data_IF_010273207826
#
_entry.id   IF_010273207826
#
_cell.length_a   1.000
_cell.length_b   1.000
_cell.length_c   1.000
_cell.angle_alpha   90.00
_cell.angle_beta   90.00
_cell.angle_gamma   90.00
#
_symmetry.space_group_name_H-M   'P 1'
#
loop_
_entity.id
_entity.type
_entity.pdbx_description
1 polymer ?
#
# COMPACT_ATOMS: atom_id res chain seq x y z
N UNK A 1 59.09 -18.56 -27.29
CA UNK A 1 58.59 -17.58 -26.46
C UNK A 1 57.02 -17.51 -26.10
N UNK A 2 56.50 -18.16 -26.43
CA UNK A 2 54.72 -17.72 -26.30
C UNK A 2 54.02 -18.74 -25.31
N UNK A 3 54.18 -19.62 -24.58
CA UNK A 3 53.94 -20.74 -23.44
C UNK A 3 53.64 -20.49 -22.00
N UNK A 4 54.81 -19.43 -22.08
CA UNK A 4 54.84 -19.06 -20.56
C UNK A 4 54.24 -17.82 -20.39
N UNK A 5 54.11 -16.95 -21.40
CA UNK A 5 53.06 -15.67 -20.84
C UNK A 5 51.76 -15.88 -20.87
N UNK A 6 51.02 -17.23 -21.55
CA UNK A 6 49.67 -17.25 -21.69
C UNK A 6 49.57 -17.80 -20.26
N UNK A 7 50.17 -18.56 -19.78
CA UNK A 7 50.31 -19.11 -18.39
C UNK A 7 49.58 -18.46 -17.41
N UNK A 8 50.69 -16.94 -17.32
CA UNK A 8 50.37 -16.22 -16.48
C UNK A 8 49.22 -15.20 -16.68
N UNK A 9 49.10 -15.03 -17.79
CA UNK A 9 47.42 -14.60 -17.93
C UNK A 9 46.59 -15.47 -17.94
N UNK A 10 46.42 -17.28 -18.05
CA UNK A 10 45.77 -17.36 -17.40
C UNK A 10 45.36 -17.64 -16.07
N UNK A 11 45.98 -17.84 -15.38
CA UNK A 11 46.11 -17.56 -13.68
C UNK A 11 45.56 -16.17 -13.31
N UNK A 12 46.26 -15.12 -13.73
CA UNK A 12 45.47 -14.14 -13.22
C UNK A 12 43.68 -13.80 -13.39
N UNK A 13 43.16 -14.19 -15.03
CA UNK A 13 42.24 -14.44 -15.41
C UNK A 13 41.11 -15.22 -14.22
N UNK A 14 41.85 -16.40 -13.85
CA UNK A 14 41.26 -17.34 -12.99
C UNK A 14 41.19 -16.44 -11.38
N UNK A 15 42.41 -15.79 -10.92
CA UNK A 15 42.61 -15.50 -9.29
C UNK A 15 41.65 -14.17 -9.43
N UNK A 16 41.11 -13.19 -10.56
CA UNK A 16 40.11 -12.10 -10.80
C UNK A 16 38.83 -12.76 -10.40
N UNK A 17 38.53 -13.66 -11.31
CA UNK A 17 37.53 -14.07 -11.38
C UNK A 17 37.01 -14.69 -9.95
N UNK A 18 37.89 -15.48 -9.92
CA UNK A 18 37.44 -16.32 -8.58
C UNK A 18 37.28 -15.06 -7.07
N UNK A 19 38.13 -14.41 -6.91
CA UNK A 19 37.92 -12.78 -6.28
C UNK A 19 36.77 -11.97 -6.20
N UNK A 20 36.22 -11.83 -7.64
CA UNK A 20 35.01 -11.18 -8.23
C UNK A 20 33.76 -12.09 -8.01
N UNK A 21 33.91 -13.18 -7.79
CA UNK A 21 32.91 -14.50 -7.65
C UNK A 21 32.64 -14.54 -5.46
N UNK A 22 33.90 -14.05 -5.20
CA UNK A 22 33.53 -14.45 -3.76
C UNK A 22 33.10 -13.05 -3.24
N UNK A 23 33.59 -11.78 -3.70
CA UNK A 23 33.02 -10.84 -3.51
C UNK A 23 31.52 -10.29 -3.76
N UNK A 24 30.86 -10.87 -4.67
CA UNK A 24 29.56 -10.49 -5.46
C UNK A 24 28.80 -11.77 -4.64
N UNK A 25 29.32 -12.79 -3.84
CA UNK A 25 29.10 -13.81 -2.81
C UNK A 25 28.55 -13.76 -1.23
N UNK A 26 29.70 -13.20 -1.16
CA UNK A 26 30.43 -12.99 0.25
C UNK A 26 29.58 -11.16 0.96
N UNK A 27 30.04 -10.38 0.19
CA UNK A 27 29.74 -8.91 0.47
C UNK A 27 28.67 -8.40 -0.13
N UNK A 28 28.02 -8.70 -1.57
CA UNK A 28 26.78 -8.17 -1.63
C UNK A 28 26.07 -9.04 -2.37
N UNK A 29 25.03 -10.09 -1.57
CA UNK A 29 24.40 -11.10 -1.82
C UNK A 29 23.15 -10.32 -2.97
N UNK A 30 22.85 -11.22 -3.46
CA UNK A 30 21.82 -10.60 -4.53
C UNK A 30 20.61 -10.53 -3.98
N UNK A 31 19.97 -9.55 -3.02
CA UNK A 31 18.58 -9.53 -2.88
C UNK A 31 17.67 -9.27 -4.06
N UNK A 32 16.60 -9.75 -4.28
CA UNK A 32 15.98 -9.42 -5.71
C UNK A 32 14.54 -8.40 -5.21
N UNK A 33 15.22 -7.81 -5.41
CA UNK A 33 14.12 -6.41 -4.33
C UNK A 33 13.66 -6.12 -6.05
N UNK A 34 12.52 -6.79 -6.57
CA UNK A 34 11.46 -6.42 -7.45
C UNK A 34 10.79 -7.51 -7.97
N UNK A 35 10.47 -8.44 -6.99
CA UNK A 35 9.27 -9.64 -7.82
C UNK A 35 8.03 -9.19 -8.27
N UNK A 36 7.75 -8.85 -9.42
CA UNK A 36 6.56 -8.44 -10.01
C UNK A 36 5.36 -9.50 -9.52
N UNK A 37 4.41 -9.48 -9.60
CA UNK A 37 3.29 -9.43 -8.32
C UNK A 37 2.99 -11.57 -9.53
N UNK A 38 3.43 -11.25 -10.71
CA UNK A 38 3.37 -12.52 -11.49
C UNK A 38 4.39 -13.59 -10.84
N UNK A 39 5.49 -13.01 -10.15
CA UNK A 39 5.71 -14.34 -9.60
C UNK A 39 5.65 -15.41 -8.47
N UNK A 40 4.36 -14.64 -7.95
CA UNK A 40 3.53 -14.76 -7.09
C UNK A 40 3.30 -16.66 -7.43
N UNK A 41 3.57 -17.72 -6.30
CA UNK A 41 3.10 -18.88 -6.00
C UNK A 41 1.64 -18.87 -6.26
N UNK A 42 0.68 -19.72 -6.45
CA UNK A 42 -0.52 -19.97 -6.95
C UNK A 42 -1.60 -19.49 -5.70
N UNK A 43 -1.02 -19.99 -4.40
CA UNK A 43 -1.44 -19.75 -2.93
C UNK A 43 -1.38 -18.58 -2.82
N UNK A 44 -0.75 -17.57 -3.35
CA UNK A 44 -0.84 -15.74 -2.62
C UNK A 44 -1.71 -15.25 -3.74
N UNK A 45 -1.75 -15.91 -5.07
CA UNK A 45 -2.74 -15.19 -6.27
C UNK A 45 -3.97 -15.56 -5.29
N UNK A 46 -4.53 -16.89 -4.62
CA UNK A 46 -5.59 -16.87 -4.57
C UNK A 46 -6.28 -15.65 -2.75
N UNK A 47 -4.99 -15.22 -2.28
CA UNK A 47 -4.99 -14.30 -1.02
C UNK A 47 -5.20 -13.08 -1.63
N UNK A 48 -4.34 -12.60 -2.71
CA UNK A 48 -4.61 -11.50 -3.59
C UNK A 48 -6.14 -11.24 -3.63
N UNK A 49 -6.89 -11.88 -4.33
CA UNK A 49 -7.75 -11.92 -4.76
C UNK A 49 -9.13 -11.89 -4.22
N UNK A 50 -8.75 -12.30 -2.61
CA UNK A 50 -9.35 -12.21 -1.15
C UNK A 50 -9.78 -10.79 -1.09
N UNK A 51 -8.02 -10.17 -0.76
CA UNK A 51 -8.43 -8.91 -0.56
C UNK A 51 -9.06 -7.90 -1.32
N UNK A 52 -9.10 -8.36 -2.49
CA UNK A 52 -9.59 -7.58 -3.86
C UNK A 52 -11.19 -7.25 -3.57
N UNK A 53 -11.53 -8.99 -3.49
CA UNK A 53 -12.60 -9.42 -3.13
C UNK A 53 -13.30 -8.53 -1.60
N UNK A 54 -12.68 -8.42 -0.89
CA UNK A 54 -13.43 -8.09 0.39
C UNK A 54 -13.20 -6.30 0.87
N UNK A 55 -12.02 -6.01 -0.26
CA UNK A 55 -12.21 -4.68 -0.66
C UNK A 55 -13.18 -3.87 -1.34
N UNK A 56 -13.80 -4.63 -2.72
CA UNK A 56 -14.64 -4.22 -3.14
C UNK A 56 -16.41 -4.53 -2.14
N UNK A 57 -16.44 -5.33 -1.78
CA UNK A 57 -18.03 -5.41 -0.58
C UNK A 57 -17.94 -4.03 0.28
N UNK A 58 -16.07 -4.07 0.80
CA UNK A 58 -16.35 -2.34 1.48
C UNK A 58 -16.38 -1.27 1.27
N UNK A 59 -16.21 -0.90 -0.20
CA UNK A 59 -16.01 0.45 -1.06
C UNK A 59 -17.12 0.38 -2.10
N UNK A 60 -17.67 -0.73 -2.64
CA UNK A 60 -18.20 -1.05 -3.94
C UNK A 60 -18.22 -0.18 -5.04
N UNK A 61 -16.42 -0.07 -5.23
CA UNK A 61 -15.96 0.59 -6.13
C UNK A 61 -15.44 -0.89 -7.53
N UNK A 62 -16.58 -0.67 -8.27
CA UNK A 62 -16.29 -1.79 -9.18
C UNK A 62 -14.83 -1.73 -10.21
N UNK A 63 -14.91 -0.37 -10.72
CA UNK A 63 -13.52 0.40 -11.74
C UNK A 63 -12.32 0.28 -10.91
N UNK A 64 -12.20 0.29 -9.97
CA UNK A 64 -10.82 -0.17 -8.82
C UNK A 64 -10.72 -1.87 -8.75
N UNK A 65 -11.72 -2.03 -8.46
CA UNK A 65 -11.77 -3.87 -8.65
C UNK A 65 -11.19 -4.19 -9.69
N UNK A 66 -12.05 -3.72 -11.13
CA UNK A 66 -11.56 -4.62 -12.44
C UNK A 66 -10.27 -4.23 -12.93
N UNK A 67 -9.93 -2.55 -12.41
CA UNK A 67 -8.61 -1.94 -12.60
C UNK A 67 -7.57 -3.50 -11.82
N UNK A 68 -7.72 -3.58 -10.62
CA UNK A 68 -6.53 -4.17 -9.37
C UNK A 68 -6.56 -5.82 -10.57
N UNK A 69 -7.47 -6.60 -10.71
CA UNK A 69 -8.16 -7.50 -11.67
C UNK A 69 -7.18 -7.67 -12.59
N UNK A 70 -7.40 -6.29 -13.88
CA UNK A 70 -6.13 -6.63 -14.89
C UNK A 70 -4.57 -7.06 -15.07
N UNK A 71 -3.98 -6.29 -13.48
CA UNK A 71 -3.00 -6.29 -13.13
C UNK A 71 -2.25 -8.54 -12.79
N UNK A 72 -3.41 -8.94 -13.05
CA UNK A 72 -3.30 -10.32 -12.29
C UNK A 72 -3.34 -11.63 -13.12
N UNK A 73 -3.86 -10.94 -14.48
CA UNK A 73 -4.13 -11.47 -15.71
C UNK A 73 -4.79 -12.69 -15.93
N UNK A 74 -5.62 -12.98 -14.83
CA UNK A 74 -6.49 -14.23 -14.80
C UNK A 74 -7.48 -15.07 -15.98
N UNK A 75 -7.29 -15.68 -16.45
CA UNK A 75 -7.84 -16.61 -17.52
C UNK A 75 -9.46 -16.72 -16.89
N UNK A 76 -10.81 -15.84 -17.37
CA UNK A 76 -11.96 -15.74 -16.84
C UNK A 76 -11.80 -15.45 -15.96
N UNK A 77 -12.16 -14.61 -15.17
CA UNK A 77 -12.25 -14.00 -13.86
C UNK A 77 -13.60 -14.73 -12.96
N UNK A 78 -14.57 -13.90 -13.65
CA UNK A 78 -15.72 -14.51 -13.16
C UNK A 78 -15.85 -16.07 -12.66
N UNK A 79 -15.83 -17.00 -13.72
CA UNK A 79 -15.96 -18.51 -13.51
C UNK A 79 -15.04 -18.94 -12.45
N UNK A 80 -13.29 -18.39 -12.25
CA UNK A 80 -12.34 -18.50 -11.42
C UNK A 80 -12.93 -18.13 -9.64
N UNK A 81 -13.50 -16.74 -9.79
CA UNK A 81 -13.71 -16.13 -8.20
C UNK A 81 -14.94 -17.35 -7.89
N UNK A 82 -16.28 -17.36 -8.78
CA UNK A 82 -16.89 -18.67 -8.50
C UNK A 82 -17.00 -19.98 -7.99
N UNK A 83 -15.72 -20.12 -8.45
CA UNK A 83 -15.35 -21.83 -7.95
C UNK A 83 -14.73 -21.44 -6.73
N UNK A 84 -14.22 -20.74 -6.76
CA UNK A 84 -13.08 -20.01 -5.41
C UNK A 84 -14.12 -19.65 -4.21
N UNK A 85 -15.01 -18.94 -4.52
CA UNK A 85 -16.32 -18.89 -3.61
C UNK A 85 -16.75 -20.16 -2.98
N UNK A 86 -17.40 -21.20 -4.20
CA UNK A 86 -17.48 -22.31 -3.39
C UNK A 86 -16.56 -23.29 -2.44
N UNK A 87 -15.48 -23.13 -2.88
CA UNK A 87 -14.11 -24.25 -2.47
C UNK A 87 -14.21 -23.33 -0.90
N UNK A 88 -14.00 -21.86 -0.96
CA UNK A 88 -13.58 -21.52 0.67
C UNK A 88 -15.26 -21.59 1.39
N UNK A 89 -16.18 -22.19 0.71
CA UNK A 89 -17.27 -22.23 1.75
C UNK A 89 -17.44 -23.83 2.12
N UNK A 90 -16.96 -24.72 1.09
CA UNK A 90 -17.01 -26.34 1.19
C UNK A 90 -15.37 -26.40 2.76
N UNK A 91 -14.54 -25.42 2.68
CA UNK A 91 -13.21 -25.51 3.52
C UNK A 91 -13.76 -24.85 4.47
N UNK A 92 -14.75 -24.74 5.05
CA UNK A 92 -14.87 -23.83 6.40
C UNK A 92 -14.60 -22.51 6.36
N UNK A 93 -13.94 -21.51 6.05
CA UNK A 93 -13.50 -20.78 5.89
C UNK A 93 -14.47 -19.51 6.04
N UNK A 94 -13.81 -18.57 6.63
CA UNK A 94 -15.03 -17.20 6.82
C UNK A 94 -16.47 -16.79 6.03
N UNK A 95 -17.76 -17.09 6.06
CA UNK A 95 -18.30 -17.00 5.01
C UNK A 95 -18.07 -15.57 4.51
N UNK A 96 -17.70 -14.14 5.42
CA UNK A 96 -17.22 -12.90 4.54
C UNK A 96 -16.27 -13.00 3.29
N UNK A 97 -15.58 -13.90 3.60
CA UNK A 97 -14.56 -14.30 2.21
C UNK A 97 -15.19 -14.33 1.01
N UNK A 98 -16.34 -15.73 1.53
CA UNK A 98 -16.71 -16.63 0.21
C UNK A 98 -17.95 -15.42 -0.47
N UNK A 99 -18.57 -14.61 0.60
CA UNK A 99 -19.71 -13.91 0.44
C UNK A 99 -19.54 -12.89 -0.68
N UNK A 100 -18.05 -12.21 -0.40
CA UNK A 100 -17.03 -11.57 -1.39
C UNK A 100 -16.76 -11.53 -2.68
N UNK A 101 -15.88 -12.75 -2.46
CA UNK A 101 -15.97 -13.69 -3.85
C UNK A 101 -16.84 -13.86 -4.50
N UNK A 102 -18.12 -14.04 -4.49
CA UNK A 102 -19.28 -14.67 -4.99
C UNK A 102 -19.67 -12.97 -5.84
N UNK A 103 -19.28 -11.94 -4.57
CA UNK A 103 -20.51 -10.43 -5.20
C UNK A 103 -19.06 -10.04 -6.50
N UNK A 104 -18.07 -10.49 -5.99
CA UNK A 104 -17.17 -9.77 -7.23
C UNK A 104 -17.37 -10.95 -8.27
N UNK A 105 -17.38 -11.96 -8.50
CA UNK A 105 -17.98 -12.86 -9.40
C UNK A 105 -19.27 -12.42 -10.20
N UNK A 106 -20.25 -12.07 -9.25
CA UNK A 106 -21.42 -11.14 -10.32
C UNK A 106 -21.39 -10.54 -10.89
N UNK A 107 -20.58 -9.08 -10.66
CA UNK A 107 -20.37 -8.05 -10.95
C UNK A 107 -19.73 -8.06 -12.45
N UNK A 108 -18.54 -9.30 -12.39
CA UNK A 108 -17.28 -9.07 -13.46
C UNK A 108 -18.79 -9.94 -14.59
N UNK A 109 -19.87 -11.08 -13.97
CA UNK A 109 -20.49 -11.45 -15.26
C UNK A 109 -21.44 -10.61 -15.46
N UNK A 110 -21.63 -9.43 -15.31
CA UNK A 110 -22.85 -8.24 -15.23
C UNK A 110 -22.04 -7.51 -16.62
N UNK A 111 -20.92 -7.67 -16.81
CA UNK A 111 -20.36 -7.05 -18.58
C UNK A 111 -21.46 -6.93 -19.36
N UNK A 112 -21.77 -5.49 -20.01
CA UNK A 112 -23.04 -5.45 -21.11
C UNK A 112 -22.34 -6.12 -22.52
N UNK A 113 -22.61 -7.84 -22.67
CA UNK A 113 -22.43 -8.34 -23.63
C UNK A 113 -23.53 -7.76 -24.91
N UNK A 114 -23.06 -7.01 -26.09
CA UNK A 114 -23.85 -7.18 -27.18
C UNK A 114 -24.53 -8.29 -27.28
N UNK A 115 -25.82 -8.90 -27.49
CA UNK A 115 -27.00 -9.08 -28.03
C UNK A 115 -26.23 -10.40 -28.82
N UNK A 116 -26.28 -11.74 -28.25
CA UNK A 116 -27.32 -12.93 -28.77
C UNK A 116 -27.60 -13.97 -27.50
N UNK A 117 -28.76 -14.12 -27.27
CA UNK A 117 -29.44 -15.08 -26.79
C UNK A 117 -29.39 -16.06 -27.14
N UNK A 118 -28.67 -17.14 -26.35
CA UNK A 118 -29.19 -18.64 -26.53
C UNK A 118 -29.39 -19.08 -25.28
N UNK A 119 -30.92 -19.20 -25.25
CA UNK A 119 -31.50 -20.09 -24.15
C UNK A 119 -31.32 -21.51 -24.02
N UNK A 120 -30.74 -22.09 -22.95
CA UNK A 120 -30.92 -23.61 -22.67
C UNK A 120 -31.63 -23.84 -21.40
N UNK A 121 -32.62 -24.60 -20.91
CA UNK A 121 -33.49 -24.40 -20.78
C UNK A 121 -33.79 -24.27 -18.94
N UNK A 122 -34.84 -23.74 -18.91
CA UNK A 122 -35.53 -22.96 -17.35
C UNK A 122 -36.63 -24.47 -17.48
N UNK A 123 -36.89 -25.06 -16.43
CA UNK A 123 -38.03 -25.59 -16.22
C UNK A 123 -39.63 -24.71 -16.63
N UNK A 124 -40.88 -25.58 -16.95
CA UNK A 124 -42.10 -24.97 -16.89
C UNK A 124 -42.97 -24.89 -15.88
N UNK A 125 -43.07 -23.86 -15.96
CA UNK A 125 -44.31 -23.39 -15.08
C UNK A 125 -45.36 -22.55 -15.78
N UNK A 126 -46.15 -23.13 -16.07
CA UNK A 126 -47.97 -22.62 -16.29
C UNK A 126 -48.00 -21.06 -16.14
N UNK A 127 -48.38 -20.52 -17.08
CA UNK A 127 -49.10 -19.45 -16.98
C UNK A 127 -50.47 -19.01 -16.46
N UNK A 128 -50.82 -18.88 -15.43
CA UNK A 128 -51.83 -18.24 -15.20
C UNK A 128 -52.21 -16.35 -15.62
N UNK A 129 -53.07 -16.50 -16.33
CA UNK A 129 -53.23 -14.73 -16.03
C UNK A 129 -53.84 -13.95 -14.93
N UNK A 130 -53.56 -13.37 -14.53
CA UNK A 130 -54.00 -12.70 -13.02
C UNK A 130 -54.17 -11.11 -13.68
N UNK A 131 -55.08 -10.44 -12.92
CA UNK A 131 -55.94 -9.11 -13.67
C UNK A 131 -54.81 -7.87 -13.91
N UNK A 132 -54.68 -6.57 -14.91
CA UNK A 132 -54.12 -5.74 -14.44
C UNK A 132 -54.37 -4.81 -12.95
N UNK A 133 -53.38 -5.02 -11.89
CA UNK A 133 -53.05 -3.98 -11.03
C UNK A 133 -52.72 -2.54 -11.27
N UNK A 134 -53.51 -1.49 -10.53
CA UNK A 134 -53.31 0.18 -10.66
C UNK A 134 -51.75 0.94 -10.37
N UNK A 135 -51.55 1.49 -11.93
CA UNK A 135 -49.83 2.34 -11.47
C UNK A 135 -50.31 2.73 -10.46
N UNK A 136 -48.83 3.14 -9.33
CA UNK A 136 -48.89 3.72 -8.25
C UNK A 136 -47.76 4.56 -8.90
N UNK A 137 -47.69 5.62 -9.12
CA UNK A 137 -46.66 6.98 -9.33
C UNK A 137 -45.92 7.08 -8.28
N UNK A 138 -44.68 7.19 -8.09
CA UNK A 138 -43.47 7.30 -6.86
C UNK A 138 -43.82 8.64 -7.14
N UNK A 139 -44.34 9.17 -5.70
CA UNK A 139 -43.86 10.84 -5.35
C UNK A 139 -42.37 10.76 -5.03
N UNK A 140 -41.71 11.93 -5.66
CA UNK A 140 -40.22 12.20 -4.97
C UNK A 140 -40.12 13.05 -3.79
N UNK A 141 -40.44 12.15 -2.27
CA UNK A 141 -39.76 12.62 -1.27
C UNK A 141 -38.43 13.42 -1.24
N UNK A 142 -38.27 14.27 -0.56
CA UNK A 142 -36.47 14.83 -0.48
C UNK A 142 -36.29 13.87 1.01
N UNK A 143 -35.03 13.21 0.21
CA UNK A 143 -34.45 13.01 1.03
C UNK A 143 -33.57 13.56 2.63
N UNK A 144 -33.81 12.97 3.97
CA UNK A 144 -33.47 13.82 4.95
C UNK A 144 -31.50 14.02 4.68
N UNK A 145 -31.15 15.83 4.54
CA UNK A 145 -29.73 15.48 4.30
C UNK A 145 -29.31 15.78 5.75
N UNK A 146 -28.90 14.27 6.04
CA UNK A 146 -27.18 14.30 7.10
C UNK A 146 -26.61 15.68 7.62
N UNK A 147 -26.93 16.55 8.95
CA UNK A 147 -25.92 17.24 8.93
C UNK A 147 -24.87 16.93 8.73
N UNK A 148 -23.42 17.56 8.90
CA UNK A 148 -22.29 17.50 8.63
C UNK A 148 -21.86 16.79 9.62
N UNK A 149 -21.39 15.38 9.97
CA UNK A 149 -20.77 14.94 11.59
C UNK A 149 -19.61 15.49 11.66
N UNK A 150 -20.02 16.53 13.01
CA UNK A 150 -18.05 16.53 13.21
C UNK A 150 -17.09 16.12 13.05
N UNK A 151 -16.30 16.96 12.10
CA UNK A 151 -14.73 16.08 11.78
C UNK A 151 -14.35 15.67 13.59
N UNK A 152 -14.07 14.26 13.43
CA UNK A 152 -13.55 13.78 14.99
C UNK A 152 -12.33 15.09 14.75
N UNK A 153 -11.92 16.00 15.97
CA UNK A 153 -10.75 16.16 15.84
C UNK A 153 -9.84 15.42 15.76
N UNK A 154 -8.47 15.79 15.21
CA UNK A 154 -7.47 14.98 14.77
C UNK A 154 -6.80 14.31 16.26
N UNK A 155 -5.82 13.01 16.45
CA UNK A 155 -6.13 13.21 17.89
C UNK A 155 -4.56 13.06 18.06
N UNK A 156 -3.67 13.72 17.61
CA UNK A 156 -2.71 13.80 17.26
C UNK A 156 -2.25 15.59 17.27
N UNK A 157 -1.18 16.21 17.75
CA UNK A 157 -0.35 17.99 17.73
C UNK A 157 0.14 18.02 17.58
N UNK A 158 1.55 18.08 16.83
CA UNK A 158 2.39 18.83 17.23
C UNK A 158 3.44 19.24 18.49
N UNK A 159 4.05 18.69 19.22
CA UNK A 159 4.76 18.97 20.50
C UNK A 159 6.06 19.83 20.43
N UNK A 160 6.50 18.93 19.35
CA UNK A 160 7.86 19.51 19.24
C UNK A 160 8.63 19.76 17.44
N UNK A 161 9.53 20.19 17.38
CA UNK A 161 10.49 20.37 16.21
C UNK A 161 11.85 20.71 16.08
N UNK A 162 12.31 20.01 15.76
CA UNK A 162 13.92 20.50 15.42
C UNK A 162 14.82 19.86 14.42
N UNK A 163 16.15 20.46 14.10
CA UNK A 163 16.96 19.90 13.12
C UNK A 163 17.91 18.87 14.27
N UNK A 164 18.17 17.97 13.86
CA UNK A 164 19.31 17.24 13.91
C UNK A 164 20.62 17.12 13.06
N UNK A 165 21.46 17.46 13.91
CA UNK A 165 22.94 17.75 13.28
C UNK A 165 23.82 16.73 13.74
N UNK A 166 23.53 14.88 13.71
CA UNK A 166 24.25 14.39 14.03
C UNK A 166 25.45 13.74 12.67
N UNK A 167 26.53 13.62 12.39
CA UNK A 167 27.34 13.15 11.18
C UNK A 167 26.92 11.53 11.20
N UNK A 168 26.85 10.90 11.72
CA UNK A 168 26.58 9.28 12.24
C UNK A 168 25.36 9.31 11.53
N UNK A 169 24.21 10.07 11.04
CA UNK A 169 23.14 9.99 10.07
C UNK A 169 23.63 10.36 8.98
N UNK A 170 24.43 8.90 8.15
CA UNK A 170 24.74 8.90 6.56
C UNK A 170 23.67 9.72 6.06
N UNK A 171 22.62 9.40 6.38
CA UNK A 171 21.72 10.09 5.44
C UNK A 171 20.99 11.40 6.04
N UNK A 172 20.08 12.11 5.56
CA UNK A 172 18.94 13.39 5.53
C UNK A 172 18.12 12.88 5.47
N UNK A 173 17.37 12.45 6.37
CA UNK A 173 15.93 12.28 6.92
C UNK A 173 15.14 13.29 7.59
N UNK A 174 14.02 12.94 7.33
CA UNK A 174 12.64 13.52 7.94
C UNK A 174 12.38 12.26 9.11
N UNK A 175 12.12 12.77 10.49
CA UNK A 175 12.01 11.91 11.41
C UNK A 175 10.96 12.34 12.42
N UNK A 176 9.62 11.34 12.17
CA UNK A 176 8.71 11.51 12.88
C UNK A 176 8.77 10.84 14.39
N UNK A 177 8.36 11.24 15.27
CA UNK A 177 7.85 10.59 16.73
C UNK A 177 6.51 10.43 17.25
N UNK A 178 5.62 9.80 16.90
CA UNK A 178 4.09 9.37 17.79
C UNK A 178 4.06 9.22 19.01
N UNK A 179 3.75 9.79 19.72
CA UNK A 179 3.52 9.46 21.11
C UNK A 179 1.90 9.69 21.33
N UNK A 180 1.71 8.72 22.31
CA UNK A 180 -0.09 8.87 22.92
C UNK A 180 0.37 9.98 24.09
N UNK A 181 -0.91 9.88 24.95
CA UNK A 181 -1.06 10.66 26.42
C UNK A 181 0.15 9.96 27.61
N UNK A 182 0.21 8.62 27.03
CA UNK A 182 1.43 8.15 28.64
C UNK A 182 2.83 8.43 27.80
N UNK A 183 3.18 8.95 26.66
CA UNK A 183 4.42 9.34 26.05
C UNK A 183 4.91 7.81 25.60
N UNK A 184 4.25 7.00 25.07
CA UNK A 184 4.68 6.13 24.16
C UNK A 184 4.37 5.82 23.30
N UNK A 185 5.01 4.99 22.10
CA UNK A 185 5.24 5.40 21.00
C UNK A 185 3.78 4.81 20.55
N UNK A 186 3.33 5.14 19.20
CA UNK A 186 1.76 4.69 18.83
C UNK A 186 2.80 4.33 17.16
N UNK A 187 2.14 2.74 16.76
CA UNK A 187 2.27 2.53 15.99
C UNK A 187 0.96 2.56 14.62
N UNK A 188 1.88 2.32 13.18
CA UNK A 188 0.48 2.35 12.66
C UNK A 188 0.10 4.02 12.06
N UNK A 189 0.67 4.70 12.54
CA UNK A 189 0.17 6.76 12.04
C UNK A 189 0.70 6.81 10.61
N UNK A 190 0.39 7.18 10.12
CA UNK A 190 0.33 7.66 8.56
C UNK A 190 0.68 8.68 8.59
N UNK A 191 1.75 9.25 7.95
CA UNK A 191 2.91 10.68 7.60
C UNK A 191 2.46 10.83 5.73
N UNK A 192 2.29 12.12 5.74
CA UNK A 192 2.24 12.40 4.15
C UNK A 192 2.85 13.17 4.05
N UNK A 193 4.24 12.96 2.97
CA UNK A 193 5.46 13.88 2.67
C UNK A 193 5.02 14.11 1.60
N UNK A 194 4.58 15.55 1.11
CA UNK A 194 4.45 16.05 0.02
C UNK A 194 5.62 17.16 -0.73
N UNK A 195 5.91 16.84 -2.10
CA UNK A 195 7.05 18.23 -2.47
C UNK A 195 6.18 18.48 -4.04
N UNK A 196 7.55 19.42 -4.62
CA UNK A 196 7.27 19.74 -6.08
C UNK A 196 6.44 19.09 -7.27
N UNK A 197 7.15 17.84 -7.40
CA UNK A 197 7.29 16.36 -8.03
C UNK A 197 6.22 15.22 -7.67
N UNK A 198 5.56 15.38 -6.32
CA UNK A 198 5.32 14.36 -6.19
C UNK A 198 4.72 14.22 -4.29
N UNK A 199 4.58 12.97 -3.62
CA UNK A 199 4.09 12.72 -2.62
C UNK A 199 4.43 11.73 -1.89
N UNK A 200 4.84 11.39 -0.72
CA UNK A 200 5.36 9.99 -0.60
C UNK A 200 4.46 9.79 1.04
N UNK A 201 3.71 8.38 1.37
CA UNK A 201 3.47 8.16 2.53
C UNK A 201 4.21 6.95 3.60
N UNK A 202 4.09 7.49 4.29
CA UNK A 202 4.92 6.18 5.68
C UNK A 202 4.09 6.23 6.63
N UNK A 203 4.66 4.96 7.48
CA UNK A 203 3.98 4.61 8.73
C UNK A 203 5.12 4.54 9.77
N UNK A 204 4.45 4.95 11.51
CA UNK A 204 5.02 4.45 12.24
C UNK A 204 5.18 2.99 12.87
N UNK A 205 6.41 2.39 13.49
CA UNK A 205 6.33 1.25 14.20
C UNK A 205 6.92 0.46 13.08
N UNK A 206 7.58 0.42 12.21
CA UNK A 206 8.13 -0.25 10.74
C UNK A 206 9.36 -0.74 11.33
N UNK A 207 10.47 0.06 12.53
CA UNK A 207 11.56 0.43 12.37
C UNK A 207 11.67 -0.29 14.07
N UNK A 208 11.38 -1.53 14.39
CA UNK A 208 11.47 -2.07 15.82
C UNK A 208 12.29 -1.70 16.84
N UNK A 209 13.82 -1.31 15.99
CA UNK A 209 14.89 -1.14 16.95
C UNK A 209 14.81 0.04 17.63
N UNK A 210 14.16 1.27 16.80
CA UNK A 210 14.11 2.63 17.03
C UNK A 210 12.33 2.68 17.92
N UNK A 211 11.54 2.04 17.92
CA UNK A 211 10.35 1.55 19.04
C UNK A 211 9.19 1.96 17.77
N UNK A 212 7.91 1.51 18.28
CA UNK A 212 6.76 1.80 17.51
C UNK A 212 5.83 2.67 16.86
N UNK A 213 6.50 4.34 18.22
CA UNK A 213 5.85 5.70 17.10
C UNK A 213 7.01 6.35 16.34
N UNK A 214 8.13 5.37 15.90
CA UNK A 214 9.15 5.83 14.94
C UNK A 214 8.89 5.72 13.58
N UNK A 215 9.05 7.05 12.36
CA UNK A 215 9.14 6.73 11.24
C UNK A 215 10.10 7.61 10.34
N UNK A 216 10.67 6.90 9.50
CA UNK A 216 11.37 8.55 8.54
C UNK A 216 11.46 8.12 7.02
N UNK A 217 11.83 9.37 6.76
CA UNK A 217 11.40 9.55 5.47
C UNK A 217 13.45 10.14 4.85
N UNK A 218 13.96 9.41 3.49
CA UNK A 218 15.11 10.32 2.94
C UNK A 218 14.78 11.40 2.24
N UNK A 219 15.43 11.97 2.74
CA UNK A 219 15.76 13.48 2.51
C UNK A 219 16.46 13.80 0.68
N UNK A 220 15.96 14.16 -0.19
CA UNK A 220 16.84 15.04 -1.73
C UNK A 220 17.45 16.07 -0.81
N UNK A 221 18.34 16.98 -1.63
CA UNK A 221 19.40 18.01 -1.71
C UNK A 221 18.96 18.58 -2.50
N UNK A 222 18.42 20.18 -2.15
CA UNK A 222 17.30 21.18 -2.96
C UNK A 222 16.11 20.81 -2.97
N UNK A 223 15.53 19.83 -2.52
CA UNK A 223 13.58 19.90 -2.46
C UNK A 223 13.67 20.07 -1.25
N UNK A 224 12.35 20.64 -1.07
CA UNK A 224 11.64 21.57 -0.27
C UNK A 224 9.90 20.14 -0.17
N UNK A 225 10.03 20.32 1.26
CA UNK A 225 8.56 19.45 1.37
C UNK A 225 7.56 19.76 2.17
N UNK A 226 6.55 19.38 2.42
CA UNK A 226 5.78 19.63 3.11
C UNK A 226 5.33 18.29 4.37
N UNK A 227 5.30 18.29 4.86
CA UNK A 227 5.19 17.04 6.13
C UNK A 227 3.38 17.68 6.90
N UNK A 228 2.69 16.23 6.48
CA UNK A 228 0.99 16.50 6.95
C UNK A 228 1.10 14.93 7.85
N UNK A 229 0.50 15.04 9.19
CA UNK A 229 0.24 13.69 9.65
C UNK A 229 -1.24 13.28 9.52
N UNK A 230 -1.74 12.33 8.91
CA UNK A 230 -2.86 12.03 8.50
C UNK A 230 -4.25 12.08 9.13
N UNK A 231 -3.76 11.59 10.66
CA UNK A 231 -4.57 11.48 11.92
C UNK A 231 -3.87 13.04 13.00
N UNK A 232 -3.03 13.34 12.45
CA UNK A 232 -2.67 14.59 13.21
C UNK A 232 -3.40 15.62 12.63
N UNK A 233 -2.98 16.68 13.54
CA UNK A 233 -2.80 18.55 13.61
C UNK A 233 -1.73 19.19 12.63
N UNK A 234 -2.08 19.92 11.87
CA UNK A 234 -1.10 21.03 11.61
C UNK A 234 0.03 20.38 10.14
N UNK A 235 0.52 21.09 9.23
CA UNK A 235 0.88 20.36 8.03
C UNK A 235 2.16 21.78 8.13
N UNK A 236 3.59 21.08 8.00
CA UNK A 236 4.75 21.32 8.75
C UNK A 236 5.16 21.71 7.00
N UNK A 237 5.33 23.10 6.74
CA UNK A 237 5.88 23.39 5.32
C UNK A 237 7.04 23.95 5.25
N UNK A 238 7.86 24.06 4.58
CA UNK A 238 9.11 24.24 4.26
C UNK A 238 10.68 23.90 5.07
N UNK A 239 9.89 22.19 4.63
CA UNK A 239 11.05 21.41 5.74
C UNK A 239 12.03 20.90 4.65
N UNK A 240 13.62 21.67 4.18
CA UNK A 240 14.51 20.94 3.29
C UNK A 240 15.66 20.86 3.78
N UNK A 241 16.13 20.08 3.46
CA UNK A 241 18.03 19.54 3.94
C UNK A 241 18.45 21.10 4.86
N UNK A 242 18.86 21.17 6.23
CA UNK A 242 19.53 22.29 6.90
C UNK A 242 20.90 21.87 6.72
N UNK A 243 22.17 22.66 6.51
CA UNK A 243 23.56 22.53 6.47
C UNK A 243 23.66 22.51 7.73
N UNK A 244 24.36 21.46 8.02
CA UNK A 244 24.88 21.72 9.62
C UNK A 244 26.33 21.68 9.09
N UNK A 245 27.28 21.78 10.31
CA UNK A 245 28.52 21.39 10.21
C UNK A 245 29.11 20.58 11.39
N UNK A 246 30.25 19.67 10.69
CA UNK A 246 30.61 18.95 11.97
C UNK A 246 31.94 19.50 12.36
N UNK A 247 32.50 18.89 13.24
CA UNK A 247 33.60 19.27 14.12
C UNK A 247 35.07 19.51 13.38
N UNK A 248 35.15 19.07 12.45
CA UNK A 248 36.29 19.69 11.33
C UNK A 248 35.99 20.66 10.49
N UNK A 249 34.82 21.26 10.60
CA UNK A 249 34.23 22.76 9.97
C UNK A 249 33.67 22.29 8.62
N UNK A 250 33.49 20.85 8.43
CA UNK A 250 32.71 20.31 6.81
C UNK A 250 31.41 21.00 6.62
N UNK A 251 30.80 21.01 5.72
CA UNK A 251 29.52 21.30 5.67
C UNK A 251 28.76 19.60 4.99
N UNK A 252 27.88 19.73 6.20
CA UNK A 252 26.67 18.27 5.39
C UNK A 252 25.08 18.63 5.89
N UNK A 253 24.35 17.75 4.85
CA UNK A 253 22.93 17.63 5.22
C UNK A 253 22.64 17.24 7.25
N UNK A 254 21.64 18.57 7.10
CA UNK A 254 21.20 17.90 8.34
C UNK A 254 19.75 16.96 8.28
N UNK A 255 19.46 16.47 9.61
CA UNK A 255 17.81 15.72 9.39
C UNK A 255 17.00 16.61 10.40
N UNK A 256 15.55 16.29 10.03
CA UNK A 256 14.78 17.24 10.77
C UNK A 256 14.04 15.75 11.67
N UNK A 257 13.50 16.04 13.08
CA UNK A 257 12.49 15.21 14.09
C UNK A 257 11.27 15.95 14.09
N UNK A 258 10.28 15.54 14.20
CA UNK A 258 8.45 15.95 14.71
C UNK A 258 8.16 15.10 15.75
N UNK A 259 8.34 15.50 16.66
CA UNK A 259 7.30 15.42 17.77
C UNK A 259 5.80 15.37 17.99
N UNK A 260 4.88 14.02 17.84
CA UNK A 260 3.78 14.25 17.75
C UNK A 260 2.84 13.48 19.07
N UNK A 261 2.22 14.65 19.83
CA UNK A 261 1.41 13.64 20.74
C UNK A 261 0.12 13.68 20.96
N UNK A 262 -0.47 12.76 21.38
CA UNK A 262 -1.91 12.70 21.33
C UNK A 262 -3.16 13.77 22.12
N UNK A 263 -3.48 14.38 22.07
CA UNK A 263 -4.04 15.25 23.11
C UNK A 263 -5.20 14.71 24.09
N UNK A 264 -4.89 14.61 25.20
CA UNK A 264 -6.00 13.96 26.16
C UNK A 264 -7.21 14.37 25.62
N UNK A 265 -8.15 13.07 25.43
CA UNK A 265 -9.44 13.34 25.38
C UNK A 265 -10.00 14.25 26.68
N UNK A 266 -10.91 14.99 26.70
CA UNK A 266 -12.01 15.72 27.88
C UNK A 266 -12.50 14.85 28.62
#
# INVERSE_FOLDING_TARGET
>A
MSRLGNFALIIGLLLGFAAGLFYSWTINPVEYIDSSPDSLREDFKSDYLTLIASAYVATGDADRARARLAWVQITDPASTLGRMAQSRLAAGRPEAEARALAQLAAMLGERPSPLIATPTPHGAATTTPLPPSPTFTPTVTPSPTLPPTATASAPFSLTAKGDICDPALQETQIQILVLNAAEHGVAGVEALVVWDTGQSTFFTGLKPELGPGFADFTMQEGVTYSLQLIQGDGLETGISAKTCTDGDGEPYAGSWLFTYQQSAAP
#
